data_IF_497503375059
#
_entry.id   IF_497503375059
#
_cell.length_a   1.000
_cell.length_b   1.000
_cell.length_c   1.000
_cell.angle_alpha   90.00
_cell.angle_beta   90.00
_cell.angle_gamma   90.00
#
_symmetry.space_group_name_H-M   'P 1'
#
loop_
_entity.id
_entity.type
_entity.pdbx_description
1 polymer ?
#
# COMPACT_ATOMS: atom_id res chain seq x y z
N UNK A 1 -2.64 -19.67 -3.57
CA UNK A 1 -2.04 -19.54 -2.46
C UNK A 1 -3.20 -18.61 -2.05
N UNK A 2 -3.96 -18.87 -0.30
CA UNK A 2 -4.94 -17.80 0.18
C UNK A 2 -4.47 -16.60 0.15
N UNK A 3 -5.33 -15.45 -0.36
CA UNK A 3 -4.74 -14.03 -0.17
C UNK A 3 -4.54 -13.68 1.16
N UNK A 4 -3.63 -12.83 1.75
CA UNK A 4 -3.93 -12.07 3.18
C UNK A 4 -5.12 -12.13 3.52
N UNK A 5 -5.66 -12.03 4.93
CA UNK A 5 -7.10 -11.84 4.80
C UNK A 5 -6.73 -10.37 5.46
N UNK A 6 -6.80 -9.61 4.36
CA UNK A 6 -7.08 -7.71 4.32
C UNK A 6 -8.32 -7.62 4.33
N UNK A 7 -9.21 -6.73 4.64
CA UNK A 7 -10.45 -6.21 4.71
C UNK A 7 -10.49 -4.75 4.53
N UNK A 8 -10.64 -4.73 3.23
CA UNK A 8 -11.07 -2.11 3.33
C UNK A 8 -11.87 -2.52 4.17
N UNK A 9 -11.58 -1.03 4.91
CA UNK A 9 -12.29 -1.11 6.11
C UNK A 9 -12.84 0.62 5.06
N UNK A 10 -12.21 1.57 4.89
CA UNK A 10 -12.37 2.61 4.48
C UNK A 10 -11.80 3.11 3.05
N UNK A 11 -12.28 4.17 2.34
CA UNK A 11 -11.77 4.83 1.61
C UNK A 11 -11.54 6.43 1.64
N UNK A 12 -10.99 6.96 2.01
CA UNK A 12 -11.25 8.49 1.85
C UNK A 12 -10.08 9.03 1.03
N UNK A 13 -10.62 9.36 0.00
CA UNK A 13 -10.33 10.52 -0.93
C UNK A 13 -9.03 9.32 -1.82
N UNK A 14 -7.76 9.72 -1.58
CA UNK A 14 -6.83 8.78 -1.87
C UNK A 14 -5.96 8.18 -1.26
N UNK A 15 -6.64 7.93 0.10
CA UNK A 15 -6.37 6.80 1.16
C UNK A 15 -7.11 5.59 1.00
N UNK A 16 -6.33 4.44 1.23
CA UNK A 16 -7.20 3.31 1.62
C UNK A 16 -6.55 2.88 2.74
N UNK A 17 -7.84 2.19 3.52
CA UNK A 17 -7.58 1.85 5.53
C UNK A 17 -8.10 0.17 5.39
N UNK A 18 -6.83 -0.60 5.63
CA UNK A 18 -7.42 -1.83 5.42
C UNK A 18 -7.13 -2.41 7.14
N UNK A 19 -8.05 -3.20 7.70
CA UNK A 19 -7.61 -4.22 8.35
C UNK A 19 -6.99 -5.57 8.02
N UNK A 20 -6.57 -6.19 8.85
CA UNK A 20 -5.54 -7.40 8.45
C UNK A 20 -4.79 -7.62 9.76
N UNK A 21 -5.08 -9.04 9.68
CA UNK A 21 -4.70 -10.78 10.68
C UNK A 21 -3.14 -10.05 10.94
N UNK A 22 -2.40 -10.12 12.38
CA UNK A 22 -1.27 -10.31 12.82
C UNK A 22 -0.49 -11.00 12.22
N UNK A 23 0.59 -10.62 11.66
CA UNK A 23 2.02 -10.78 10.36
C UNK A 23 0.88 -11.08 8.85
N UNK A 24 -0.05 -10.42 8.47
CA UNK A 24 -0.58 -10.22 7.67
C UNK A 24 -0.23 -9.03 6.57
N UNK A 25 0.75 -8.03 7.82
CA UNK A 25 0.75 -6.97 6.95
C UNK A 25 1.71 -6.87 5.43
N UNK A 26 2.65 -7.71 5.41
CA UNK A 26 3.66 -7.40 4.96
C UNK A 26 3.43 -7.74 3.49
N UNK A 27 2.59 -8.61 3.57
CA UNK A 27 1.45 -9.47 2.11
C UNK A 27 0.96 -8.48 1.74
N UNK A 28 -0.34 -8.21 2.47
CA UNK A 28 -1.31 -7.23 1.87
C UNK A 28 -0.46 -5.80 1.51
N UNK A 29 0.56 -5.38 2.23
CA UNK A 29 1.29 -3.94 1.41
C UNK A 29 1.35 -4.27 0.13
N UNK A 30 2.34 -5.68 -0.13
CA UNK A 30 2.79 -5.64 -1.52
C UNK A 30 1.60 -5.93 -2.48
N UNK A 31 0.76 -6.85 -2.15
CA UNK A 31 -0.28 -6.98 -3.07
C UNK A 31 -0.98 -5.70 -3.23
N UNK A 32 -1.52 -4.49 -2.38
CA UNK A 32 -2.05 -3.66 -2.43
C UNK A 32 -1.27 -2.58 -3.56
N UNK A 33 0.15 -2.16 -2.84
CA UNK A 33 1.24 -1.48 -3.84
C UNK A 33 1.07 -1.79 -5.04
N UNK A 34 0.87 -3.07 -5.60
CA UNK A 34 1.33 -3.79 -6.80
C UNK A 34 0.26 -3.37 -7.31
N UNK A 35 -0.71 -3.22 -6.64
CA UNK A 35 -2.25 -3.15 -7.69
C UNK A 35 -2.96 -1.53 -7.95
N UNK A 36 -2.40 -0.73 -7.19
CA UNK A 36 -2.11 0.86 -7.04
C UNK A 36 -0.80 1.38 -7.62
N UNK A 37 -0.03 0.59 -8.45
CA UNK A 37 1.26 1.44 -9.37
C UNK A 37 0.88 0.99 -10.52
N UNK A 38 0.46 -0.35 -10.57
CA UNK A 38 0.97 -1.03 -11.90
C UNK A 38 -0.56 -1.46 -12.49
N UNK A 39 -1.69 -2.01 -11.53
CA UNK A 39 -2.83 -2.52 -12.42
C UNK A 39 -4.12 -1.45 -12.23
N UNK A 40 -4.05 -0.42 -11.76
CA UNK A 40 -5.18 1.05 -11.68
C UNK A 40 -5.44 1.64 -12.96
N UNK A 41 -3.96 2.10 -13.40
CA UNK A 41 -4.19 3.00 -14.99
C UNK A 41 -3.10 3.42 -15.42
N UNK A 42 -2.91 2.99 -16.56
CA UNK A 42 -1.86 3.63 -17.46
C UNK A 42 -1.37 5.00 -17.41
N UNK A 43 -0.71 5.77 -16.56
CA UNK A 43 -0.34 7.07 -16.16
C UNK A 43 0.94 7.64 -16.92
N UNK A 44 1.26 8.45 -17.18
CA UNK A 44 2.57 9.32 -17.69
C UNK A 44 3.69 9.59 -16.49
N UNK A 45 3.59 9.44 -15.62
CA UNK A 45 4.09 9.55 -14.52
C UNK A 45 4.19 8.37 -13.22
N UNK A 46 4.87 8.07 -12.45
CA UNK A 46 4.82 7.39 -11.43
C UNK A 46 3.38 7.58 -10.55
N UNK A 47 3.02 6.48 -10.02
CA UNK A 47 2.43 6.79 -8.69
C UNK A 47 3.19 6.48 -7.16
N UNK A 48 3.60 7.24 -6.25
CA UNK A 48 4.25 7.47 -5.12
C UNK A 48 3.34 6.99 -3.81
N UNK A 49 3.58 5.59 -3.65
CA UNK A 49 2.57 5.24 -2.34
C UNK A 49 3.28 5.54 -1.16
N UNK A 50 2.28 6.32 -0.04
CA UNK A 50 2.90 6.11 1.44
C UNK A 50 2.19 4.90 2.25
N UNK A 51 3.16 4.05 2.97
CA UNK A 51 1.93 3.03 3.91
C UNK A 51 2.95 3.38 5.25
N UNK A 52 1.39 3.42 5.96
CA UNK A 52 1.29 3.44 7.19
C UNK A 52 0.66 2.60 8.32
N UNK A 53 1.01 1.85 9.44
CA UNK A 53 0.52 1.17 10.20
C UNK A 53 0.56 1.27 11.52
N UNK A 54 -0.13 0.95 12.30
CA UNK A 54 -0.48 0.60 13.16
C UNK A 54 -1.73 0.05 14.37
N UNK A 55 -1.70 -0.05 15.60
CA UNK A 55 -2.56 -0.42 16.44
C UNK A 55 -4.00 -0.51 16.03
N UNK A 56 -4.06 1.03 15.56
CA UNK A 56 -5.35 1.92 15.65
C UNK A 56 -4.71 3.16 14.41
N UNK A 57 -6.43 4.03 13.83
CA UNK A 57 -6.08 4.76 13.36
C UNK A 57 -5.19 6.15 13.69
N UNK A 58 -5.31 6.75 14.97
CA UNK A 58 -4.90 7.44 15.57
C UNK A 58 -3.41 7.31 15.83
N UNK A 59 -2.71 5.88 15.64
CA UNK A 59 -1.24 5.57 15.77
C UNK A 59 -0.75 5.06 14.43
N UNK A 60 -0.98 5.36 13.61
CA UNK A 60 -0.48 4.89 12.00
C UNK A 60 1.20 5.94 11.97
N UNK A 61 2.21 4.58 11.86
CA UNK A 61 3.33 5.63 11.80
C UNK A 61 3.52 4.97 10.54
N UNK A 62 4.33 6.13 9.54
CA UNK A 62 4.85 5.69 8.47
C UNK A 62 5.75 4.54 8.53
N UNK A 63 5.48 3.45 7.42
CA UNK A 63 6.72 2.24 7.39
C UNK A 63 8.16 3.08 7.03
N UNK A 64 9.04 3.01 7.36
CA UNK A 64 10.36 3.85 6.66
C UNK A 64 10.22 3.39 4.76
N UNK A 65 10.39 4.68 4.16
CA UNK A 65 10.43 4.55 3.07
C UNK A 65 11.01 3.70 2.57
N UNK A 66 10.86 2.89 2.30
CA UNK A 66 11.59 1.19 1.39
C UNK A 66 10.70 1.20 -0.42
N UNK A 67 9.72 2.12 -0.40
CA UNK A 67 9.12 2.19 -2.03
C UNK A 67 10.32 2.80 -2.22
N UNK A 68 11.40 2.71 -3.04
CA UNK A 68 12.44 2.96 -3.72
C UNK A 68 11.60 3.70 -4.53
N UNK A 69 12.09 5.37 -4.82
CA UNK A 69 12.57 5.93 -6.14
C UNK A 69 13.43 5.01 -7.31
N UNK A 70 13.95 3.87 -6.76
CA UNK A 70 14.86 3.06 -7.57
C UNK A 70 14.14 2.38 -9.01
N UNK A 71 13.17 2.64 -9.54
CA UNK A 71 12.75 2.06 -10.82
C UNK A 71 12.16 3.16 -12.11
N UNK A 72 12.85 4.34 -11.75
CA UNK A 72 12.19 5.27 -12.64
C UNK A 72 13.72 5.62 -13.75
N UNK A 73 14.06 4.49 -14.78
CA UNK A 73 15.01 4.79 -15.09
C UNK A 73 14.23 4.85 -16.67
N UNK A 74 13.98 6.45 -16.93
CA UNK A 74 13.29 7.08 -17.66
C UNK A 74 13.29 6.34 -19.03
N UNK A 75 11.93 5.63 -19.81
CA UNK A 75 12.10 5.36 -21.30
C UNK A 75 10.99 6.06 -21.56
#
# INVERSE_FOLDING_TARGET
GVAPRGRLLLQVHDELVFEVEEGGAAALRDAVTKAMVHDAAMLKVPLRIVIKQGPSLGQLETESDNLTQTQWAGH
#
